data_IF_928352408427
#
_entry.id   IF_928352408427
#
_cell.length_a   1.000
_cell.length_b   1.000
_cell.length_c   1.000
_cell.angle_alpha   90.00
_cell.angle_beta   90.00
_cell.angle_gamma   90.00
#
_symmetry.space_group_name_H-M   'P 1'
#
loop_
_entity.id
_entity.type
_entity.pdbx_description
1 polymer ?
#
# COMPACT_ATOMS: atom_id res chain seq x y z
N UNK A 1 -36.17 18.85 3.30
CA UNK A 1 -35.24 19.01 2.72
C UNK A 1 -33.89 18.66 2.35
N UNK A 2 -33.41 18.55 3.74
CA UNK A 2 -31.79 18.33 3.44
C UNK A 2 -30.98 17.12 3.08
N UNK A 3 -32.18 16.03 3.17
CA UNK A 3 -32.38 14.50 2.65
C UNK A 3 -31.78 14.18 1.48
N UNK A 4 -32.27 15.65 0.34
CA UNK A 4 -32.14 15.39 -0.86
C UNK A 4 -31.18 16.00 -1.50
N UNK A 5 -30.59 16.80 -1.11
CA UNK A 5 -29.15 17.92 -1.48
C UNK A 5 -28.06 16.95 -1.24
N UNK A 6 -28.17 15.46 -0.43
CA UNK A 6 -27.06 14.92 -0.32
C UNK A 6 -26.96 13.55 -1.23
N UNK A 7 -27.62 13.54 -1.76
CA UNK A 7 -27.58 12.50 -3.02
C UNK A 7 -26.78 12.67 -4.18
N UNK A 8 -27.20 14.15 -4.59
CA UNK A 8 -26.19 14.29 -6.00
C UNK A 8 -24.91 14.58 -5.11
N UNK A 9 -24.41 14.63 -4.44
CA UNK A 9 -22.82 15.23 -4.03
C UNK A 9 -21.87 14.14 -4.46
N UNK A 10 -20.32 14.25 -4.94
CA UNK A 10 -19.66 13.70 -4.90
C UNK A 10 -18.42 13.38 -3.54
N UNK A 11 -18.21 11.69 -3.54
CA UNK A 11 -17.81 11.70 -2.17
C UNK A 11 -16.40 10.74 -2.35
N UNK A 12 -15.34 11.36 -1.80
CA UNK A 12 -14.09 10.70 -2.08
C UNK A 12 -13.72 9.72 -2.46
N UNK A 13 -14.37 8.81 -0.94
CA UNK A 13 -14.70 7.86 -0.51
C UNK A 13 -15.08 6.34 -1.72
N UNK A 14 -16.19 7.07 -2.62
CA UNK A 14 -16.61 6.42 -3.75
C UNK A 14 -15.58 6.61 -4.85
N UNK A 15 -14.65 7.29 -4.74
CA UNK A 15 -14.04 7.28 -6.30
C UNK A 15 -12.53 6.17 -5.63
N UNK A 16 -12.12 6.07 -6.95
CA UNK A 16 -11.51 4.50 -7.38
C UNK A 16 -10.13 5.18 -7.63
N UNK A 17 -8.96 5.21 -6.62
CA UNK A 17 -7.50 5.34 -6.19
C UNK A 17 -7.01 5.41 -7.52
N UNK A 18 -6.35 4.19 -7.81
CA UNK A 18 -5.94 3.96 -8.95
C UNK A 18 -6.23 4.25 -10.55
N UNK A 19 -7.51 4.67 -10.80
CA UNK A 19 -8.23 5.19 -11.58
C UNK A 19 -9.43 6.25 -11.49
N UNK A 20 -8.87 7.64 -10.62
CA UNK A 20 -8.89 8.50 -10.20
C UNK A 20 -10.23 9.08 -11.10
N UNK A 21 -9.35 9.72 -12.09
CA UNK A 21 -10.11 10.47 -13.40
C UNK A 21 -11.59 9.80 -13.93
N UNK A 22 -11.52 8.43 -14.02
CA UNK A 22 -12.39 7.91 -15.19
C UNK A 22 -13.91 7.62 -13.73
N UNK A 23 -13.30 7.59 -12.69
CA UNK A 23 -14.14 6.92 -11.78
C UNK A 23 -15.09 8.13 -11.23
N UNK A 24 -13.76 9.53 -10.87
CA UNK A 24 -14.64 10.72 -11.03
C UNK A 24 -15.42 11.22 -12.17
N UNK A 25 -15.01 11.12 -13.12
CA UNK A 25 -16.35 10.93 -14.64
C UNK A 25 -17.38 10.44 -14.15
N UNK A 26 -17.45 8.90 -14.42
CA UNK A 26 -18.44 7.92 -14.43
C UNK A 26 -19.42 8.08 -13.12
N UNK A 27 -18.70 8.53 -11.82
CA UNK A 27 -19.55 9.03 -10.45
C UNK A 27 -20.28 10.32 -10.75
N UNK A 28 -19.57 11.17 -11.48
CA UNK A 28 -20.39 12.39 -11.31
C UNK A 28 -21.68 12.04 -12.71
N UNK A 29 -21.39 11.54 -14.12
CA UNK A 29 -21.84 11.19 -15.23
C UNK A 29 -23.26 10.47 -13.99
N UNK A 30 -23.07 9.22 -13.70
CA UNK A 30 -24.13 8.73 -12.98
C UNK A 30 -25.19 9.13 -12.02
N UNK A 31 -24.46 10.58 -11.45
CA UNK A 31 -25.47 11.59 -10.11
C UNK A 31 -25.90 12.39 -11.36
N UNK A 32 -25.73 12.11 -12.56
CA UNK A 32 -26.21 13.61 -13.14
C UNK A 32 -25.67 14.96 -13.10
N UNK A 33 -24.66 15.14 -12.59
CA UNK A 33 -23.58 16.45 -11.77
C UNK A 33 -22.78 17.28 -13.65
N UNK A 34 -22.58 15.88 -14.49
CA UNK A 34 -22.35 16.26 -15.58
C UNK A 34 -22.78 15.85 -16.77
N UNK A 35 -23.40 16.43 -17.67
CA UNK A 35 -23.96 15.82 -19.18
C UNK A 35 -22.86 14.92 -20.31
N UNK A 36 -23.15 14.00 -21.30
CA UNK A 36 -22.72 13.56 -21.93
C UNK A 36 -21.48 14.73 -22.87
N UNK A 37 -21.91 15.99 -22.81
CA UNK A 37 -20.78 16.89 -23.66
C UNK A 37 -19.99 17.20 -23.12
N UNK A 38 -20.10 17.52 -22.01
CA UNK A 38 -19.30 17.65 -21.42
C UNK A 38 -18.02 16.42 -20.75
N UNK A 39 -18.91 14.73 -20.91
CA UNK A 39 -17.59 13.60 -20.88
C UNK A 39 -17.20 13.51 -21.91
N UNK A 40 -17.49 13.74 -23.37
CA UNK A 40 -17.20 13.52 -23.84
C UNK A 40 -16.07 14.37 -24.84
N UNK A 41 -16.20 15.76 -23.87
CA UNK A 41 -14.87 17.21 -24.08
C UNK A 41 -13.68 16.68 -23.75
N UNK A 42 -14.04 15.96 -22.48
CA UNK A 42 -12.97 15.27 -21.81
C UNK A 42 -12.09 14.51 -22.26
N UNK A 43 -13.04 13.19 -23.07
CA UNK A 43 -12.62 12.53 -23.52
C UNK A 43 -11.74 12.46 -24.86
N UNK A 44 -12.43 13.58 -25.54
CA UNK A 44 -11.91 14.50 -26.19
C UNK A 44 -10.44 14.65 -26.51
N UNK A 45 -10.11 15.25 -25.18
CA UNK A 45 -9.02 16.58 -24.75
C UNK A 45 -7.76 15.18 -24.58
N UNK A 46 -8.70 14.49 -23.44
CA UNK A 46 -7.81 13.24 -23.75
C UNK A 46 -6.65 12.38 -24.68
N UNK A 47 -7.83 12.46 -25.85
CA UNK A 47 -7.14 11.87 -26.90
C UNK A 47 -6.16 12.90 -27.34
N UNK A 48 -6.28 14.15 -27.74
CA UNK A 48 -5.59 15.26 -28.08
C UNK A 48 -3.90 14.97 -27.53
N UNK A 49 -4.16 14.98 -26.35
CA UNK A 49 -3.08 14.89 -25.35
C UNK A 49 -2.33 13.31 -25.41
N UNK A 50 -3.04 12.42 -25.88
CA UNK A 50 -2.28 11.14 -26.34
C UNK A 50 -1.74 11.21 -27.62
N UNK A 51 -2.37 12.13 -29.03
CA UNK A 51 -1.60 12.17 -30.17
C UNK A 51 -0.12 12.84 -29.92
N UNK A 52 -0.28 14.05 -28.70
CA UNK A 52 0.72 15.30 -28.65
C UNK A 52 1.70 13.87 -28.11
N UNK A 53 1.49 13.13 -26.95
CA UNK A 53 2.57 12.08 -26.71
C UNK A 53 3.11 11.25 -27.48
N UNK A 54 2.29 10.44 -28.22
CA UNK A 54 2.65 9.79 -29.40
C UNK A 54 3.54 10.36 -30.18
N UNK A 55 3.38 11.72 -30.71
CA UNK A 55 4.17 12.17 -31.41
C UNK A 55 5.39 12.39 -30.41
N UNK A 56 5.48 13.02 -29.72
CA UNK A 56 6.79 13.16 -28.40
C UNK A 56 7.57 11.98 -28.37
N UNK A 57 6.85 10.98 -28.04
CA UNK A 57 7.60 9.29 -28.05
C UNK A 57 8.43 8.70 -29.10
N UNK A 58 8.02 9.09 -30.21
CA UNK A 58 8.19 8.78 -31.75
C UNK A 58 9.54 9.71 -31.98
N UNK A 59 9.73 10.79 -31.34
CA UNK A 59 10.78 11.85 -31.79
C UNK A 59 10.11 12.85 -33.19
N UNK A 60 9.04 12.64 -33.52
CA UNK A 60 8.30 13.03 -34.76
C UNK A 60 8.55 12.32 -35.92
N UNK A 61 9.59 11.27 -35.90
CA UNK A 61 9.96 9.99 -36.48
C UNK A 61 8.99 9.22 -37.41
N UNK A 62 8.17 9.45 -36.50
CA UNK A 62 6.83 7.96 -37.01
C UNK A 62 5.60 8.25 -36.62
N UNK A 63 4.68 8.12 -37.64
CA UNK A 63 3.42 8.44 -36.97
C UNK A 63 2.08 7.15 -36.75
N UNK A 64 3.28 6.09 -36.66
CA UNK A 64 2.41 4.63 -36.41
C UNK A 64 3.35 4.17 -34.87
N UNK A 65 2.17 3.89 -33.79
CA UNK A 65 3.50 3.21 -32.73
C UNK A 65 2.09 1.85 -32.95
N UNK A 66 2.87 0.80 -32.06
CA UNK A 66 2.06 -0.19 -31.68
C UNK A 66 0.97 0.18 -30.55
N UNK A 67 0.01 -0.44 -30.43
CA UNK A 67 -1.30 -0.29 -29.81
C UNK A 67 -0.74 -0.33 -28.46
N UNK A 68 -0.35 -1.53 -27.99
CA UNK A 68 -0.04 -1.50 -26.55
C UNK A 68 0.54 0.04 -26.03
N UNK A 69 2.08 0.09 -27.05
CA UNK A 69 2.54 1.30 -26.37
C UNK A 69 1.59 2.36 -26.53
N UNK A 70 0.83 2.97 -27.04
CA UNK A 70 -0.08 3.78 -27.30
C UNK A 70 -1.16 3.91 -26.02
N UNK A 71 -1.54 2.58 -25.89
CA UNK A 71 -2.25 2.37 -24.25
C UNK A 71 -1.80 2.56 -22.87
N UNK A 72 -0.66 2.20 -22.91
CA UNK A 72 0.77 2.44 -22.15
C UNK A 72 0.60 4.22 -21.91
N UNK A 73 0.84 4.82 -22.90
CA UNK A 73 1.39 6.16 -22.81
C UNK A 73 -0.17 6.67 -22.30
N UNK A 74 -1.33 5.91 -22.86
CA UNK A 74 -2.51 6.90 -22.68
C UNK A 74 -3.01 6.58 -21.07
N UNK A 75 -2.34 5.31 -20.38
CA UNK A 75 -2.76 4.66 -18.96
C UNK A 75 -1.95 5.94 -17.78
N UNK A 76 -0.93 6.15 -18.64
CA UNK A 76 0.54 6.94 -17.84
C UNK A 76 -0.22 8.34 -17.83
N UNK A 77 -0.86 9.04 -18.96
CA UNK A 77 -1.55 10.20 -19.26
C UNK A 77 -2.87 10.62 -18.03
N UNK A 78 -3.72 9.31 -18.21
CA UNK A 78 -4.78 9.34 -17.66
C UNK A 78 -4.84 9.37 -16.20
N UNK A 79 -3.66 8.49 -15.26
CA UNK A 79 -2.66 8.34 -14.15
C UNK A 79 -2.68 9.59 -13.77
N UNK A 80 -1.55 10.22 -14.41
CA UNK A 80 -1.01 12.02 -14.10
C UNK A 80 -2.19 12.54 -13.76
N UNK A 81 -3.30 12.72 -14.92
CA UNK A 81 -4.11 13.42 -14.50
C UNK A 81 -4.93 13.43 -13.56
N UNK A 82 -5.54 11.64 -13.07
CA UNK A 82 -5.48 11.73 -11.51
C UNK A 82 -5.23 11.81 -10.49
N UNK A 83 -3.84 11.93 -10.85
CA UNK A 83 -2.76 12.51 -9.24
C UNK A 83 -3.12 14.00 -9.57
N UNK A 84 -2.98 14.81 -10.41
CA UNK A 84 -3.65 16.39 -10.54
C UNK A 84 -4.85 16.44 -9.57
N UNK A 85 -5.61 15.69 -9.97
CA UNK A 85 -7.14 15.84 -9.27
C UNK A 85 -7.04 16.02 -7.75
N UNK A 86 -6.40 14.49 -7.55
CA UNK A 86 -6.36 14.39 -6.17
C UNK A 86 -5.89 15.16 -4.86
N UNK A 87 -5.83 16.41 -5.67
CA UNK A 87 -5.19 17.80 -5.59
C UNK A 87 -5.76 18.54 -4.73
N UNK A 88 -7.06 18.63 -5.23
CA UNK A 88 -8.19 19.35 -4.70
C UNK A 88 -8.64 18.69 -3.78
N UNK A 89 -9.75 19.63 -3.00
CA UNK A 89 -9.73 18.71 -1.31
C UNK A 89 -11.16 18.51 -1.83
N UNK A 90 -12.20 19.01 -2.67
CA UNK A 90 -13.69 18.59 -2.91
C UNK A 90 -13.74 18.40 -4.39
N UNK A 91 -14.21 16.83 -4.57
CA UNK A 91 -14.38 16.34 -5.83
C UNK A 91 -14.98 16.88 -7.04
N UNK A 92 -15.78 17.65 -6.62
CA UNK A 92 -16.79 18.82 -7.85
C UNK A 92 -15.75 20.22 -7.56
N UNK A 93 -14.90 20.29 -7.07
CA UNK A 93 -13.63 21.40 -7.91
C UNK A 93 -12.69 20.35 -8.42
N UNK A 94 -12.20 19.13 -8.35
CA UNK A 94 -11.59 18.32 -9.86
C UNK A 94 -12.17 18.58 -10.64
N UNK A 95 -13.85 17.98 -10.73
CA UNK A 95 -14.32 18.08 -11.55
C UNK A 95 -14.70 19.53 -12.71
N UNK A 96 -14.72 20.34 -11.81
CA UNK A 96 -14.82 21.73 -12.58
C UNK A 96 -13.29 22.08 -13.11
N UNK A 97 -12.62 21.60 -12.93
CA UNK A 97 -11.41 21.92 -13.12
C UNK A 97 -10.79 21.35 -14.80
N UNK A 98 -12.00 19.87 -14.79
CA UNK A 98 -11.55 19.33 -16.35
C UNK A 98 -12.75 20.20 -17.34
N UNK A 99 -13.70 21.27 -16.52
CA UNK A 99 -14.13 21.57 -17.59
C UNK A 99 -13.57 22.64 -18.34
N UNK A 100 -12.43 23.11 -18.51
CA UNK A 100 -11.37 24.25 -19.15
C UNK A 100 -11.17 23.85 -20.90
N UNK A 101 -11.52 22.25 -21.36
CA UNK A 101 -11.16 21.97 -22.01
C UNK A 101 -9.56 21.25 -22.07
N UNK A 102 -9.11 21.01 -23.69
CA UNK A 102 -7.86 20.56 -23.82
C UNK A 102 -6.85 21.46 -23.03
N UNK A 103 -7.02 22.65 -23.18
CA UNK A 103 -6.14 23.65 -22.26
C UNK A 103 -5.81 23.13 -21.31
N UNK A 104 -6.77 23.43 -20.26
CA UNK A 104 -7.02 22.78 -18.90
C UNK A 104 -6.08 21.39 -18.18
N UNK A 105 -6.84 20.36 -19.42
CA UNK A 105 -5.95 18.87 -19.41
C UNK A 105 -4.33 18.63 -19.35
N UNK A 106 -4.43 19.73 -20.49
CA UNK A 106 -2.73 20.16 -20.67
C UNK A 106 -1.92 20.54 -19.51
N UNK A 107 -2.73 21.78 -18.61
CA UNK A 107 -2.02 22.26 -17.55
C UNK A 107 -2.17 21.31 -16.73
N UNK A 108 -3.40 20.51 -16.52
CA UNK A 108 -3.54 19.38 -15.49
C UNK A 108 -2.70 18.34 -15.62
N UNK A 109 -2.13 18.11 -16.87
CA UNK A 109 -1.21 16.76 -16.77
C UNK A 109 0.18 17.53 -16.49
N UNK A 110 0.69 18.72 -16.93
CA UNK A 110 2.01 19.02 -16.54
C UNK A 110 1.73 19.21 -15.01
N UNK A 111 0.75 19.75 -14.27
CA UNK A 111 0.81 19.70 -12.79
C UNK A 111 1.02 18.41 -12.00
N UNK A 112 0.32 17.43 -12.79
CA UNK A 112 0.39 15.57 -12.49
C UNK A 112 1.63 15.27 -12.08
N UNK A 113 2.42 15.40 -13.54
CA UNK A 113 3.82 15.03 -13.94
C UNK A 113 4.63 15.55 -12.58
N UNK A 114 4.61 17.14 -12.61
CA UNK A 114 5.41 17.77 -11.29
C UNK A 114 5.09 17.02 -10.05
N UNK A 115 3.86 16.85 -9.38
CA UNK A 115 3.29 16.01 -8.47
C UNK A 115 4.19 14.71 -8.37
N UNK A 116 3.97 14.06 -9.20
CA UNK A 116 4.50 12.83 -9.29
C UNK A 116 6.15 12.93 -9.12
N UNK A 117 6.70 13.54 -9.87
CA UNK A 117 8.05 13.96 -9.90
C UNK A 117 8.70 14.28 -8.20
N UNK A 118 7.77 14.88 -7.77
CA UNK A 118 8.02 15.47 -6.16
C UNK A 118 7.83 13.97 -5.14
N UNK A 119 6.78 13.52 -5.25
CA UNK A 119 6.73 12.02 -4.99
C UNK A 119 7.70 10.87 -4.92
N UNK A 120 7.98 11.02 -6.33
CA UNK A 120 8.99 10.32 -6.54
C UNK A 120 10.39 10.23 -5.38
N UNK A 121 11.05 11.63 -5.83
CA UNK A 121 12.22 11.99 -4.94
C UNK A 121 11.70 12.34 -3.66
N UNK A 122 10.94 12.19 -3.17
CA UNK A 122 10.30 12.34 -1.71
C UNK A 122 10.49 10.35 -1.03
N UNK A 123 10.04 9.98 -2.08
CA UNK A 123 9.71 8.36 -1.84
C UNK A 123 11.04 7.88 -1.66
N UNK A 124 11.97 7.95 -2.51
CA UNK A 124 13.17 7.80 -3.36
C UNK A 124 14.29 7.88 -1.85
N UNK A 125 13.78 9.07 -1.31
CA UNK A 125 14.96 9.28 0.14
C UNK A 125 14.63 8.88 1.18
N UNK A 126 12.96 8.90 1.52
CA UNK A 126 12.61 8.10 2.51
C UNK A 126 13.13 6.43 2.30
N UNK A 127 12.91 5.81 1.28
CA UNK A 127 13.33 4.72 1.20
C UNK A 127 15.09 4.44 1.38
N UNK A 128 15.79 4.88 1.36
CA UNK A 128 17.26 5.40 1.23
C UNK A 128 17.56 5.40 2.69
N UNK A 129 16.96 6.33 3.52
CA UNK A 129 16.84 6.39 4.96
C UNK A 129 15.96 5.06 5.60
N UNK A 130 15.01 4.39 5.04
CA UNK A 130 14.39 2.96 5.44
C UNK A 130 15.97 2.07 5.48
N UNK A 131 15.86 1.81 4.96
CA UNK A 131 17.75 0.66 4.46
C UNK A 131 18.45 0.57 5.47
N UNK A 132 18.60 1.53 6.20
CA UNK A 132 19.30 1.64 7.53
C UNK A 132 18.75 0.97 8.73
N UNK A 133 16.71 0.71 8.47
CA UNK A 133 15.82 -0.48 9.20
C UNK A 133 15.75 -1.44 8.08
N UNK A 134 16.22 -1.67 7.63
CA UNK A 134 15.94 -3.44 7.24
C UNK A 134 16.19 -4.45 8.10
N UNK A 135 15.10 -5.66 8.26
CA UNK A 135 15.60 -6.60 8.96
C UNK A 135 16.69 -8.03 8.55
N UNK A 136 17.69 -7.89 9.62
CA UNK A 136 18.78 -8.95 9.61
C UNK A 136 18.06 -9.92 9.80
N UNK A 137 18.09 -10.94 8.52
CA UNK A 137 17.22 -11.92 8.24
C UNK A 137 18.09 -12.40 6.60
N UNK A 138 17.99 -14.08 6.54
CA UNK A 138 18.24 -15.07 5.14
C UNK A 138 17.21 -14.92 4.53
N UNK A 139 15.76 -14.27 5.07
CA UNK A 139 14.61 -14.62 3.91
C UNK A 139 14.61 -13.64 2.59
N UNK A 140 14.68 -14.91 1.47
CA UNK A 140 14.89 -14.46 0.79
C UNK A 140 13.67 -13.53 -0.01
N UNK A 141 12.98 -13.68 0.02
CA UNK A 141 12.01 -13.11 -0.61
C UNK A 141 11.60 -11.58 -0.12
N UNK A 142 11.68 -11.31 1.19
CA UNK A 142 11.94 -10.55 1.94
C UNK A 142 12.99 -9.25 1.07
N UNK A 143 14.65 -9.74 1.33
CA UNK A 143 15.76 -9.34 0.82
C UNK A 143 15.21 -9.03 -0.64
N UNK A 144 15.08 -10.34 -1.42
CA UNK A 144 15.09 -9.91 -3.19
C UNK A 144 13.83 -8.32 -3.24
N UNK A 145 13.12 -8.74 -2.52
CA UNK A 145 11.92 -7.26 -3.00
C UNK A 145 12.70 -6.25 -1.72
N UNK A 146 12.89 -6.03 -0.79
CA UNK A 146 12.78 -4.89 -0.16
C UNK A 146 14.11 -3.97 -0.99
N UNK A 147 15.32 -4.69 -0.83
CA UNK A 147 16.75 -4.12 -1.43
C UNK A 147 16.67 -4.22 -3.18
N UNK A 148 16.44 -5.63 -3.61
CA UNK A 148 16.27 -5.59 -4.75
C UNK A 148 15.04 -4.94 -5.82
N UNK A 149 14.02 -5.54 -5.77
CA UNK A 149 12.99 -4.98 -6.14
C UNK A 149 12.82 -3.57 -6.26
N UNK A 150 12.45 -2.85 -4.69
CA UNK A 150 12.63 -1.21 -4.82
C UNK A 150 13.23 -0.47 -5.37
N UNK A 151 14.67 -1.36 -5.65
CA UNK A 151 15.70 -0.29 -6.18
C UNK A 151 15.66 -0.41 -7.51
N UNK A 152 15.46 -1.40 -8.28
CA UNK A 152 15.14 -1.81 -9.46
C UNK A 152 13.79 -1.05 -9.77
N UNK A 153 12.35 -0.30 -8.95
CA UNK A 153 11.70 0.53 -9.41
C UNK A 153 12.30 1.77 -9.44
N UNK A 154 12.86 2.48 -8.64
CA UNK A 154 13.61 3.79 -8.99
C UNK A 154 14.46 3.88 -10.22
N UNK A 155 15.21 2.89 -10.51
CA UNK A 155 16.09 2.48 -11.82
C UNK A 155 15.30 2.60 -13.19
N UNK A 156 14.36 2.10 -13.09
CA UNK A 156 13.55 1.75 -14.04
C UNK A 156 12.42 3.18 -14.44
N UNK A 157 11.23 3.65 -13.55
CA UNK A 157 10.77 4.26 -13.21
C UNK A 157 10.59 5.60 -14.25
N UNK A 158 9.89 5.74 -15.36
CA UNK A 158 10.05 6.75 -16.42
C UNK A 158 8.40 7.49 -16.40
N UNK A 159 8.64 8.62 -15.41
CA UNK A 159 6.93 8.90 -15.38
C UNK A 159 6.47 9.61 -16.30
N UNK A 160 6.68 10.24 -17.30
CA UNK A 160 6.77 10.80 -18.62
C UNK A 160 6.02 9.71 -19.57
N UNK A 161 5.93 8.69 -19.75
CA UNK A 161 5.27 7.39 -20.68
C UNK A 161 4.93 6.12 -19.57
N UNK A 162 4.94 6.26 -18.79
CA UNK A 162 4.72 4.98 -17.63
C UNK A 162 4.38 5.35 -16.29
N UNK A 163 3.51 6.54 -16.04
CA UNK A 163 3.94 6.90 -14.42
C UNK A 163 2.93 6.00 -13.69
N UNK A 164 1.73 5.04 -14.60
CA UNK A 164 1.34 4.32 -13.72
C UNK A 164 1.83 2.43 -13.47
N UNK A 165 3.15 2.64 -14.23
CA UNK A 165 3.74 0.97 -13.58
C UNK A 165 4.24 1.22 -12.86
N UNK A 166 4.16 -0.42 -11.96
CA UNK A 166 4.81 -0.94 -11.04
C UNK A 166 6.23 -1.71 -11.90
N UNK A 167 6.99 -1.27 -12.05
CA UNK A 167 8.36 -2.17 -12.20
C UNK A 167 8.69 -2.96 -11.36
N UNK A 168 7.87 -3.95 -10.74
CA UNK A 168 8.28 -4.99 -9.84
C UNK A 168 6.89 -5.42 -9.25
N UNK A 169 7.68 -7.12 -9.29
CA UNK A 169 6.05 -7.76 -8.61
C UNK A 169 5.89 -7.60 -7.23
N UNK A 170 7.02 -6.99 -6.21
CA UNK A 170 6.56 -6.78 -4.71
C UNK A 170 6.04 -8.28 -3.64
N UNK A 171 7.15 -8.85 -4.21
CA UNK A 171 6.86 -10.60 -3.79
C UNK A 171 6.82 -10.69 -2.44
N UNK A 172 7.62 -9.75 -1.59
CA UNK A 172 6.92 -9.89 -0.22
C UNK A 172 5.68 -9.19 0.23
N UNK A 173 4.61 -10.10 0.66
CA UNK A 173 3.74 -9.75 1.28
C UNK A 173 3.22 -8.56 2.76
N UNK A 174 3.06 -7.67 2.54
CA UNK A 174 2.92 -6.08 3.55
C UNK A 174 1.64 -7.49 4.34
N UNK A 175 1.84 -6.77 5.53
CA UNK A 175 -0.10 -7.16 6.34
C UNK A 175 -0.47 -6.31 5.81
N UNK A 176 -0.41 -5.02 5.75
CA UNK A 176 -1.27 -3.78 4.70
C UNK A 176 -0.74 -3.59 3.55
N UNK A 177 -1.07 -4.75 2.37
CA UNK A 177 -0.56 -4.28 0.81
C UNK A 177 -1.66 -2.88 0.30
N UNK A 178 -0.41 -2.07 -0.41
CA UNK A 178 -1.46 -0.65 -0.89
C UNK A 178 -2.17 -1.34 -2.20
N UNK A 179 -3.29 -1.79 -1.86
CA UNK A 179 -4.32 -2.68 -2.84
C UNK A 179 -4.88 -1.39 -3.37
N UNK A 180 -5.58 -1.07 -4.22
CA UNK A 180 -5.91 0.38 -5.03
C UNK A 180 -5.13 1.42 -5.48
N UNK A 181 -3.83 1.09 -5.59
CA UNK A 181 -2.63 2.04 -5.91
C UNK A 181 -2.02 1.37 -7.07
N UNK A 182 -1.40 2.83 -7.58
CA UNK A 182 -0.23 2.47 -9.24
C UNK A 182 0.69 3.02 -8.77
N UNK A 183 1.93 2.79 -9.92
CA UNK A 183 3.14 3.53 -9.81
C UNK A 183 3.38 4.45 -8.67
N UNK A 184 4.22 5.55 -8.53
CA UNK A 184 4.26 6.03 -7.52
C UNK A 184 3.75 6.18 -5.97
N UNK A 185 2.77 5.79 -6.18
CA UNK A 185 1.67 5.65 -5.14
C UNK A 185 1.85 4.18 -4.53
N UNK A 186 1.34 3.59 -5.23
CA UNK A 186 1.69 2.24 -4.49
C UNK A 186 3.29 1.87 -3.89
N UNK A 187 4.65 2.62 -4.66
CA UNK A 187 5.59 2.41 -4.05
C UNK A 187 5.83 3.51 -2.74
N UNK A 188 5.20 4.55 -2.74
CA UNK A 188 4.94 5.26 -1.59
C UNK A 188 4.72 4.54 -0.42
N UNK A 189 3.26 4.11 -0.79
CA UNK A 189 2.73 3.46 0.45
C UNK A 189 3.48 2.11 1.19
N UNK A 190 4.14 1.19 0.06
CA UNK A 190 4.77 -0.02 0.42
C UNK A 190 5.91 0.15 0.78
N UNK A 191 6.65 0.93 0.73
CA UNK A 191 8.01 1.56 1.62
C UNK A 191 7.85 2.18 2.90
N UNK A 192 6.56 2.79 2.89
CA UNK A 192 5.96 3.58 4.42
C UNK A 192 5.46 1.99 5.12
N UNK A 193 4.48 1.35 4.34
CA UNK A 193 4.38 0.12 5.46
C UNK A 193 5.72 -0.97 5.89
N UNK A 194 6.54 -0.80 4.73
CA UNK A 194 7.32 -2.47 5.07
C UNK A 194 8.64 -1.48 6.04
N UNK A 195 8.34 -0.17 6.37
CA UNK A 195 8.96 0.70 7.47
C UNK A 195 8.24 0.59 8.85
N UNK A 196 7.18 0.61 8.78
CA UNK A 196 6.55 0.33 9.76
C UNK A 196 6.64 -0.93 10.45
N UNK A 197 6.36 -2.06 9.44
CA UNK A 197 6.99 -3.60 9.90
C UNK A 197 8.20 -3.72 10.52
N UNK A 198 9.28 -3.42 9.88
CA UNK A 198 10.29 -3.27 10.32
C UNK A 198 10.67 -2.50 11.42
N UNK A 199 10.01 -1.38 11.89
CA UNK A 199 10.11 -0.40 13.31
C UNK A 199 9.70 -1.61 14.26
N UNK A 200 8.86 -2.35 14.02
CA UNK A 200 7.98 -3.34 15.04
C UNK A 200 9.03 -4.08 15.45
N UNK A 201 9.31 -5.32 14.34
CA UNK A 201 10.04 -6.20 14.69
C UNK A 201 11.27 -5.77 15.14
N UNK A 202 11.89 -4.40 14.75
CA UNK A 202 13.35 -3.96 15.58
C UNK A 202 13.08 -3.26 16.91
N UNK A 203 11.52 -3.65 17.43
CA UNK A 203 11.81 -3.42 18.71
C UNK A 203 12.08 -4.05 19.54
N UNK A 204 12.25 -5.41 19.14
CA UNK A 204 12.63 -6.71 19.87
C UNK A 204 13.64 -6.95 19.65
N UNK A 205 14.45 -7.69 20.83
CA UNK A 205 16.39 -8.29 20.61
C UNK A 205 15.95 -8.98 19.56
N UNK A 206 17.26 -8.85 19.15
CA UNK A 206 17.55 -9.62 17.44
C UNK A 206 17.67 -11.32 17.68
N UNK A 207 17.58 -11.42 19.01
CA UNK A 207 18.08 -13.20 19.01
C UNK A 207 16.86 -13.33 19.26
N UNK A 208 15.26 -12.78 19.65
CA UNK A 208 14.47 -12.92 20.03
C UNK A 208 13.68 -13.38 19.10
N UNK A 209 13.94 -12.15 17.69
CA UNK A 209 13.63 -12.21 16.43
C UNK A 209 13.94 -13.57 15.32
N UNK A 210 15.29 -13.17 15.90
CA UNK A 210 15.67 -14.87 14.45
C UNK A 210 14.99 -15.76 15.43
N UNK A 211 14.76 -16.17 17.10
CA UNK A 211 14.60 -17.57 17.32
C UNK A 211 13.15 -17.38 16.71
N UNK A 212 12.08 -16.25 16.79
CA UNK A 212 10.63 -16.65 16.41
C UNK A 212 10.70 -16.99 15.02
N UNK A 213 11.14 -16.34 14.17
CA UNK A 213 10.78 -16.82 12.43
C UNK A 213 12.05 -17.80 12.03
N UNK A 214 12.84 -18.47 13.36
CA UNK A 214 13.18 -20.13 13.38
C UNK A 214 12.52 -21.16 13.17
N UNK A 215 11.61 -20.32 14.79
CA UNK A 215 10.40 -21.38 14.83
C UNK A 215 9.44 -21.71 13.94
N UNK A 216 8.55 -20.45 13.30
CA UNK A 216 7.71 -20.29 12.46
C UNK A 216 8.57 -21.16 11.19
N UNK A 217 9.55 -20.99 10.88
CA UNK A 217 9.88 -22.00 9.67
C UNK A 217 9.93 -23.54 9.72
N UNK A 218 10.32 -23.93 11.18
CA UNK A 218 10.26 -25.08 11.48
C UNK A 218 8.73 -25.97 11.63
N UNK A 219 8.03 -25.06 11.48
CA UNK A 219 6.63 -25.30 11.89
C UNK A 219 6.09 -25.45 10.49
N UNK A 220 6.19 -25.06 9.64
CA UNK A 220 5.98 -24.76 8.28
C UNK A 220 6.85 -26.11 7.27
N UNK A 221 7.77 -26.75 7.86
CA UNK A 221 8.61 -27.68 7.80
C UNK A 221 9.63 -27.23 6.68
N UNK A 222 9.88 -25.88 6.59
CA UNK A 222 11.04 -24.88 5.77
C UNK A 222 11.97 -24.35 6.52
N UNK A 223 12.79 -23.15 6.00
CA UNK A 223 14.12 -22.17 6.50
C UNK A 223 13.32 -20.69 6.25
N UNK A 224 14.10 -20.20 7.34
CA UNK A 224 13.83 -18.75 6.96
C UNK A 224 14.16 -18.41 5.59
N UNK A 225 15.28 -19.09 5.16
CA UNK A 225 15.18 -18.09 3.66
C UNK A 225 14.26 -18.49 3.03
N UNK A 226 13.82 -19.60 2.80
CA UNK A 226 12.84 -19.90 2.18
C UNK A 226 11.00 -19.76 2.28
N UNK A 227 11.46 -19.26 3.47
CA UNK A 227 9.47 -18.30 4.17
C UNK A 227 9.09 -17.49 3.34
N UNK A 228 7.74 -18.12 2.44
CA UNK A 228 7.10 -17.26 2.36
C UNK A 228 5.72 -16.56 2.75
N UNK A 229 6.49 -16.10 4.18
CA UNK A 229 5.13 -15.26 4.79
C UNK A 229 5.59 -13.66 5.19
N UNK A 230 4.63 -12.89 5.78
CA UNK A 230 5.02 -11.76 6.40
C UNK A 230 5.86 -11.83 8.00
N UNK A 231 7.00 -11.19 7.65
CA UNK A 231 8.16 -11.59 9.00
C UNK A 231 7.44 -10.53 10.47
N UNK A 232 6.89 -9.51 9.92
CA UNK A 232 6.21 -8.54 11.07
C UNK A 232 5.29 -9.67 11.34
N UNK A 233 4.10 -10.29 11.01
CA UNK A 233 2.92 -11.10 11.66
C UNK A 233 3.80 -12.17 12.44
N UNK A 234 4.47 -12.95 11.79
CA UNK A 234 5.20 -13.83 12.55
C UNK A 234 5.87 -13.02 14.15
N UNK A 235 6.61 -11.85 14.23
CA UNK A 235 6.86 -11.16 15.24
C UNK A 235 5.86 -10.61 16.07
N UNK A 236 4.46 -10.36 15.58
CA UNK A 236 3.43 -9.96 16.18
C UNK A 236 2.59 -11.03 16.90
N UNK A 237 2.67 -11.93 16.20
CA UNK A 237 2.01 -12.94 16.74
C UNK A 237 2.25 -13.88 17.65
N UNK A 238 3.75 -14.03 17.65
CA UNK A 238 4.91 -14.45 18.62
C UNK A 238 4.61 -13.45 20.63
N UNK A 239 4.51 -11.84 19.82
CA UNK A 239 4.73 -10.95 20.74
C UNK A 239 2.83 -10.70 21.80
N UNK A 240 1.84 -11.25 20.67
CA UNK A 240 0.48 -11.52 21.01
C UNK A 240 0.06 -12.87 22.16
N UNK A 241 0.83 -13.81 21.71
CA UNK A 241 1.09 -14.85 22.40
C UNK A 241 1.27 -15.12 24.03
N UNK A 242 2.71 -14.04 23.85
CA UNK A 242 3.47 -13.97 25.26
C UNK A 242 2.60 -12.71 26.16
N UNK A 243 2.24 -11.89 25.46
CA UNK A 243 0.97 -11.07 26.47
C UNK A 243 -0.12 -11.90 26.84
N UNK A 244 -0.55 -12.78 26.29
CA UNK A 244 -1.72 -12.92 26.57
C UNK A 244 -1.70 -14.42 27.43
N UNK A 245 -0.35 -14.43 27.56
CA UNK A 245 -0.01 -15.80 28.58
C UNK A 245 0.90 -15.28 29.41
N UNK A 246 0.87 -14.26 30.03
CA UNK A 246 1.37 -13.42 31.19
C UNK A 246 3.36 -13.94 30.44
N UNK A 247 3.52 -14.25 29.17
CA UNK A 247 4.76 -14.24 29.43
C UNK A 247 5.70 -13.02 29.38
N UNK A 248 7.18 -12.74 29.28
CA UNK A 248 7.75 -11.97 28.57
C UNK A 248 7.81 -11.86 27.41
N UNK A 249 6.89 -10.40 26.69
CA UNK A 249 7.19 -9.91 25.66
C UNK A 249 8.05 -9.71 24.64
N UNK A 250 8.91 -9.35 25.38
CA UNK A 250 10.79 -9.08 24.57
C UNK A 250 11.24 -10.97 24.31
N UNK A 251 11.16 -11.66 24.90
CA UNK A 251 10.82 -12.43 24.41
C UNK A 251 10.54 -13.51 23.20
N UNK A 252 9.43 -12.79 22.92
CA UNK A 252 8.66 -13.00 21.67
C UNK A 252 8.68 -15.21 21.41
N UNK A 253 8.40 -15.97 22.83
CA UNK A 253 8.70 -17.13 23.12
C UNK A 253 7.52 -17.70 24.20
N UNK A 254 6.95 -18.59 23.95
CA UNK A 254 5.67 -19.36 25.12
C UNK A 254 6.59 -20.37 26.22
N UNK A 255 6.63 -20.05 27.36
CA UNK A 255 6.44 -21.00 27.72
C UNK A 255 6.05 -22.36 28.08
N UNK A 256 5.90 -23.73 28.47
CA UNK A 256 4.95 -24.65 28.46
C UNK A 256 3.91 -24.59 28.87
N UNK A 257 3.22 -23.93 30.30
CA UNK A 257 2.75 -23.55 30.78
C UNK A 257 1.83 -22.13 29.73
N UNK A 258 2.47 -21.07 29.07
CA UNK A 258 1.97 -20.27 28.13
C UNK A 258 1.33 -21.33 27.23
N UNK A 259 2.15 -22.46 26.54
CA UNK A 259 1.59 -22.89 25.65
C UNK A 259 -0.01 -23.52 25.78
N UNK A 260 0.09 -24.25 26.88
CA UNK A 260 -1.62 -24.54 27.65
C UNK A 260 -2.49 -23.45 27.78
N UNK A 261 -1.75 -22.53 28.28
CA UNK A 261 -2.78 -21.52 28.08
C UNK A 261 -3.33 -20.40 27.00
N UNK A 262 -2.50 -21.14 26.28
CA UNK A 262 -2.52 -19.66 24.64
C UNK A 262 -3.84 -21.00 24.09
N UNK A 263 -4.20 -22.56 24.08
CA UNK A 263 -4.47 -23.44 23.49
C UNK A 263 -5.77 -23.37 24.39
N UNK A 264 -6.42 -23.17 25.55
CA UNK A 264 -7.43 -22.83 26.30
C UNK A 264 -7.88 -21.46 25.62
N UNK A 265 -7.26 -20.62 25.35
CA UNK A 265 -7.83 -19.03 25.00
C UNK A 265 -8.23 -18.99 23.67
N UNK A 266 -7.66 -20.02 22.65
CA UNK A 266 -7.76 -20.04 21.24
C UNK A 266 -8.67 -20.82 20.95
N UNK A 267 -9.58 -21.63 21.73
CA UNK A 267 -10.75 -22.59 21.99
C UNK A 267 -11.81 -21.64 21.95
N UNK A 268 -11.89 -20.43 22.87
CA UNK A 268 -12.63 -19.48 22.93
C UNK A 268 -12.34 -18.59 21.79
N UNK A 269 -13.88 -18.70 20.99
CA UNK A 269 -14.14 -18.35 19.95
C UNK A 269 -15.02 -16.59 19.58
N UNK A 270 -15.61 -16.88 20.62
CA UNK A 270 -16.41 -15.51 21.34
C UNK A 270 -15.13 -14.47 22.37
N UNK A 271 -15.01 -13.18 21.58
CA UNK A 271 -14.59 -12.51 22.20
C UNK A 271 -13.10 -12.08 21.49
N UNK A 272 -12.19 -12.55 20.51
CA UNK A 272 -10.74 -13.25 20.03
C UNK A 272 -10.37 -11.74 19.61
N UNK A 273 -11.43 -10.39 18.92
CA UNK A 273 -10.92 -9.47 18.44
C UNK A 273 -10.70 -8.43 19.94
N UNK A 274 -11.54 -8.83 21.28
CA UNK A 274 -11.33 -7.58 21.98
C UNK A 274 -10.26 -7.82 23.21
N UNK A 275 -9.55 -9.46 23.09
CA UNK A 275 -8.81 -9.60 23.90
C UNK A 275 -7.44 -9.86 23.09
N UNK A 276 -7.01 -10.11 21.74
CA UNK A 276 -6.01 -9.72 20.99
C UNK A 276 -5.78 -7.82 20.83
N UNK A 277 -7.40 -7.53 20.67
CA UNK A 277 -7.08 -5.24 21.16
C UNK A 277 -5.82 -5.45 22.40
N UNK A 278 -6.53 -5.69 23.28
CA UNK A 278 -6.17 -5.41 24.64
C UNK A 278 -4.74 -6.01 24.71
N UNK A 279 -4.72 -7.16 24.37
CA UNK A 279 -3.24 -8.11 24.37
C UNK A 279 -2.20 -7.18 23.27
N UNK A 280 -2.54 -6.51 22.12
CA UNK A 280 -2.09 -5.76 21.26
C UNK A 280 -1.02 -4.12 22.03
N UNK A 281 -2.37 -3.43 23.21
CA UNK A 281 -1.93 -2.60 23.37
C UNK A 281 -1.10 -2.51 25.03
N UNK A 282 -0.84 -3.44 25.10
CA UNK A 282 -0.21 -4.08 26.37
C UNK A 282 1.63 -4.63 25.77
N UNK A 283 1.02 -4.92 24.23
CA UNK A 283 2.52 -4.88 23.54
C UNK A 283 2.85 -3.70 23.44
N UNK A 284 2.10 -2.22 23.44
CA UNK A 284 2.33 -1.60 22.49
C UNK A 284 2.98 -0.60 23.24
N UNK A 285 2.63 -0.80 24.63
CA UNK A 285 3.41 0.41 25.54
C UNK A 285 4.75 -0.58 26.69
N UNK A 286 5.07 -1.57 25.76
CA UNK A 286 5.96 -2.50 26.12
C UNK A 286 7.18 -2.16 25.21
N UNK A 287 6.84 -1.85 23.75
CA UNK A 287 7.88 -1.90 22.70
C UNK A 287 7.79 -0.10 22.12
N UNK A 288 9.24 0.24 21.85
CA UNK A 288 9.60 1.47 21.64
C UNK A 288 9.31 1.97 20.08
N UNK A 289 8.02 2.42 19.50
CA UNK A 289 7.76 2.57 18.10
C UNK A 289 7.36 3.90 18.00
N UNK A 290 7.43 4.45 16.64
CA UNK A 290 6.36 5.68 16.95
C UNK A 290 5.00 5.61 16.73
N UNK A 291 4.26 6.47 16.45
CA UNK A 291 2.69 7.01 16.74
C UNK A 291 2.40 6.05 15.13
N UNK A 292 3.03 6.52 14.25
CA UNK A 292 2.37 5.84 12.64
C UNK A 292 2.36 4.57 12.48
N UNK A 293 3.31 3.54 13.06
CA UNK A 293 3.81 2.80 13.19
C UNK A 293 2.83 1.72 14.37
N UNK A 294 2.67 2.07 15.12
CA UNK A 294 1.77 1.95 16.48
C UNK A 294 0.26 1.51 15.36
N UNK A 295 -0.11 2.58 14.81
CA UNK A 295 -1.20 2.89 13.99
C UNK A 295 -1.53 1.64 13.32
N UNK A 296 -0.28 1.74 12.11
CA UNK A 296 0.24 0.09 10.95
C UNK A 296 -0.71 -1.50 11.64
N UNK A 297 -0.09 -0.98 12.68
CA UNK A 297 -0.51 -2.54 13.36
C UNK A 297 -1.43 -2.64 14.04
N UNK A 298 -1.96 -1.25 14.46
CA UNK A 298 -3.35 -1.54 15.38
C UNK A 298 -4.58 -2.14 13.67
N UNK A 299 -3.88 -1.49 12.68
CA UNK A 299 -5.41 -1.30 11.79
C UNK A 299 -4.70 -2.83 11.13
N UNK A 300 -3.73 -3.14 11.06
CA UNK A 300 -3.42 -4.94 10.73
C UNK A 300 -3.96 -5.75 11.36
N UNK A 301 -4.10 -5.72 12.82
CA UNK A 301 -4.34 -6.56 13.95
C UNK A 301 -5.93 -6.60 13.55
N UNK A 302 -6.87 -5.39 13.28
CA UNK A 302 -8.39 -5.55 13.23
C UNK A 302 -9.01 -5.58 11.65
N UNK A 303 -7.95 -5.76 10.70
CA UNK A 303 -8.41 -6.23 9.30
C UNK A 303 -7.97 -8.36 9.77
N UNK A 304 -7.21 -8.32 10.45
CA UNK A 304 -6.62 -10.07 9.77
C UNK A 304 -6.78 -10.56 11.60
N UNK A 305 -7.30 -10.04 12.73
CA UNK A 305 -7.40 -10.55 13.47
C UNK A 305 -7.59 -12.48 13.61
N UNK A 306 -8.54 -12.70 12.97
CA UNK A 306 -9.35 -13.98 12.57
C UNK A 306 -8.18 -14.81 12.03
N UNK A 307 -7.81 -14.43 11.05
CA UNK A 307 -6.61 -15.18 10.79
C UNK A 307 -4.80 -15.42 11.53
N UNK A 308 -4.95 -14.02 11.86
CA UNK A 308 -3.80 -14.28 13.17
C UNK A 308 -3.96 -15.27 13.93
N UNK A 309 -5.07 -15.15 14.55
CA UNK A 309 -5.90 -16.22 16.06
C UNK A 309 -5.49 -17.64 14.92
N UNK A 310 -5.52 -17.85 14.79
CA UNK A 310 -5.32 -19.26 13.76
C UNK A 310 -4.35 -19.63 13.27
N UNK A 311 -3.29 -18.87 12.90
CA UNK A 311 -1.88 -18.81 12.90
C UNK A 311 -0.93 -18.98 13.91
N UNK A 312 -2.00 -18.39 15.04
CA UNK A 312 -0.76 -18.34 16.16
C UNK A 312 -1.39 -19.76 16.92
N UNK A 313 -1.89 -20.86 16.29
CA UNK A 313 -2.09 -22.76 16.42
C UNK A 313 -0.58 -23.29 16.75
N UNK A 314 0.21 -22.67 15.43
CA UNK A 314 1.32 -23.21 15.31
C UNK A 314 2.58 -22.91 16.15
N UNK A 315 2.12 -21.85 17.30
CA UNK A 315 2.98 -21.91 18.64
C UNK A 315 2.97 -22.66 19.46
N UNK A 316 1.70 -23.82 19.65
CA UNK A 316 1.66 -24.53 20.62
C UNK A 316 2.70 -25.92 20.62
N UNK A 317 2.98 -25.73 18.92
CA UNK A 317 4.25 -27.14 18.72
C UNK A 317 5.55 -26.57 19.96
#
# INVERSE_FOLDING_TARGET
>A
MHNLALRGRLRREELAQQAYLESLLGTAFSKGLIDNAFYESVQLGCMELLAAHCRRYTGGQSTSLPRETAEDIFHSIVFSLGIWLKGYSEPEEALAALGGGTTALQEGLNAGFQKIQIKTRATRQFYRLAQGRLLETDNYVYNATAQGGIAGFFKLYEPRFGAHKIHITADYPLLLLPEGYQGIEFIQLYVQNLDYENRFCRAFPARAIKAAFTRHAIAYDTTVENLHANLCSVALQAALACALCDCPVENLALSFTGRERLAGLLAQKTERMTILSNALEAVLEQVAINKPAANYIRLALRLYAPAMAEEMQLLLE
#
